data_IF_474813349885
#
_entry.id   IF_474813349885
#
_cell.length_a   1.000
_cell.length_b   1.000
_cell.length_c   1.000
_cell.angle_alpha   90.00
_cell.angle_beta   90.00
_cell.angle_gamma   90.00
#
_symmetry.space_group_name_H-M   'P 1'
#
loop_
_entity.id
_entity.type
_entity.pdbx_description
1 polymer ?
#
# COMPACT_ATOMS: atom_id res chain seq x y z
N UNK A 1 -9.59 30.88 2.44
CA UNK A 1 -10.26 29.96 2.09
C UNK A 1 -10.44 28.87 1.76
N UNK A 2 -8.53 28.44 1.58
CA UNK A 2 -8.01 27.23 1.10
C UNK A 2 -8.08 26.97 2.91
N UNK A 3 -6.89 27.65 3.77
CA UNK A 3 -7.36 27.17 5.08
C UNK A 3 -8.14 26.60 5.92
N UNK A 4 -9.32 26.90 5.35
CA UNK A 4 -10.88 26.34 6.34
C UNK A 4 -10.93 24.83 6.16
N UNK A 5 -11.09 24.81 4.73
CA UNK A 5 -11.17 22.87 4.48
C UNK A 5 -10.35 22.18 4.92
N UNK A 6 -8.96 22.67 5.46
CA UNK A 6 -7.64 21.75 5.51
C UNK A 6 -7.35 21.87 7.00
N UNK A 7 -7.74 23.01 7.96
CA UNK A 7 -8.11 22.53 9.30
C UNK A 7 -6.65 22.69 9.74
N UNK A 8 -6.17 22.14 11.04
CA UNK A 8 -5.28 22.90 12.26
C UNK A 8 -3.62 22.49 11.50
N UNK A 9 -3.70 22.41 10.56
CA UNK A 9 -2.33 21.77 9.71
C UNK A 9 -2.32 22.39 8.14
N UNK A 10 -3.06 22.95 8.14
CA UNK A 10 -3.45 23.78 6.36
C UNK A 10 -1.86 24.70 5.58
N UNK A 11 -1.24 25.31 7.30
CA UNK A 11 -0.07 25.67 6.11
C UNK A 11 1.39 25.12 6.58
N UNK A 12 0.98 23.62 7.14
CA UNK A 12 2.81 22.86 7.56
C UNK A 12 2.39 21.85 6.34
N UNK A 13 1.32 21.62 5.50
CA UNK A 13 1.81 20.74 4.64
C UNK A 13 1.75 21.51 2.94
N UNK A 14 2.72 21.08 2.45
CA UNK A 14 2.91 21.03 0.67
C UNK A 14 1.26 21.21 0.32
N UNK A 15 1.57 22.02 -1.35
CA UNK A 15 0.26 21.38 -1.77
C UNK A 15 0.22 20.25 -2.56
N UNK A 16 1.35 19.53 -2.49
CA UNK A 16 0.92 18.26 -3.27
C UNK A 16 0.54 17.14 -2.44
N UNK A 17 0.85 17.06 -1.45
CA UNK A 17 0.49 16.66 0.11
C UNK A 17 -1.32 16.48 0.36
N UNK A 18 -1.26 18.04 0.14
CA UNK A 18 -2.92 17.85 -0.15
C UNK A 18 -3.64 17.51 -0.98
N UNK A 19 -2.81 17.26 -2.21
CA UNK A 19 -3.94 17.39 -3.73
C UNK A 19 -3.79 15.61 -3.10
N UNK A 20 -3.07 14.56 -3.25
CA UNK A 20 -2.81 13.35 -2.42
C UNK A 20 -3.58 12.88 -1.61
N UNK A 21 -3.89 13.94 -0.13
CA UNK A 21 -5.00 13.68 0.64
C UNK A 21 -6.75 13.88 0.13
N UNK A 22 -6.56 14.73 -1.04
CA UNK A 22 -7.72 14.91 -1.42
C UNK A 22 -8.40 13.78 -2.35
N UNK A 23 -7.17 13.07 -2.96
CA UNK A 23 -7.32 11.85 -3.53
C UNK A 23 -7.76 10.34 -2.76
N UNK A 24 -7.05 10.24 -1.76
CA UNK A 24 -7.09 9.23 -0.91
C UNK A 24 -8.21 9.48 -0.18
N UNK A 25 -8.66 10.59 0.32
CA UNK A 25 -10.22 10.71 1.11
C UNK A 25 -11.01 10.42 -0.13
N UNK A 26 -10.92 10.96 -1.58
CA UNK A 26 -12.17 10.48 -2.40
C UNK A 26 -12.18 8.98 -2.69
N UNK A 27 -11.05 8.15 -2.21
CA UNK A 27 -11.41 6.36 -2.10
C UNK A 27 -11.78 6.09 -0.95
N UNK A 28 -11.28 6.66 0.17
CA UNK A 28 -11.16 6.00 1.41
C UNK A 28 -11.68 6.94 2.09
N UNK A 29 -13.09 7.58 1.73
CA UNK A 29 -13.56 8.39 2.94
C UNK A 29 -13.80 7.97 4.39
N UNK A 30 -14.12 8.95 5.35
CA UNK A 30 -14.27 8.26 6.79
C UNK A 30 -15.59 7.43 7.04
N UNK A 31 -16.36 7.08 6.36
CA UNK A 31 -17.54 6.63 6.12
C UNK A 31 -17.49 5.37 6.01
N UNK A 32 -16.25 5.07 5.08
CA UNK A 32 -15.95 3.66 4.60
C UNK A 32 -16.01 2.67 5.57
N UNK A 33 -15.64 3.06 7.26
CA UNK A 33 -15.55 2.29 8.11
C UNK A 33 -16.67 1.66 8.70
N UNK A 34 -17.74 1.73 8.28
CA UNK A 34 -18.99 1.43 8.78
C UNK A 34 -19.64 0.19 7.25
N UNK A 35 -18.55 0.18 6.26
CA UNK A 35 -18.92 -0.54 5.47
C UNK A 35 -18.24 -2.32 6.41
N UNK A 36 -18.94 -2.99 5.65
CA UNK A 36 -18.27 -4.53 5.71
C UNK A 36 -16.53 -4.82 5.74
N UNK A 37 -16.00 -5.28 6.42
CA UNK A 37 -14.90 -5.55 5.97
C UNK A 37 -14.16 -5.93 4.39
N UNK A 38 -14.93 -6.58 3.99
CA UNK A 38 -14.47 -7.09 2.74
C UNK A 38 -14.52 -6.17 1.59
N UNK A 39 -16.14 -5.22 2.12
CA UNK A 39 -15.64 -4.15 0.95
C UNK A 39 -14.45 -3.19 1.27
N UNK A 40 -14.35 -3.15 2.51
CA UNK A 40 -12.96 -1.84 2.86
C UNK A 40 -11.81 -2.32 2.58
N UNK A 41 -11.25 -3.50 2.32
CA UNK A 41 -10.45 -4.57 1.77
C UNK A 41 -10.28 -4.14 0.21
N UNK A 42 -11.29 -4.56 -0.61
CA UNK A 42 -11.78 -4.27 -2.09
C UNK A 42 -11.14 -2.54 -2.23
N UNK A 43 -11.85 -1.81 -2.01
CA UNK A 43 -11.90 0.05 -2.12
C UNK A 43 -10.58 -0.34 -1.80
N UNK A 44 -9.35 -0.51 -0.66
CA UNK A 44 -8.08 0.38 -0.32
C UNK A 44 -7.30 -0.61 -1.16
N UNK A 45 -7.34 -1.95 -1.83
CA UNK A 45 -6.37 -2.45 -2.73
C UNK A 45 -6.75 -1.79 -4.11
N UNK A 46 -8.18 -1.47 -4.56
CA UNK A 46 -8.29 -0.73 -5.91
C UNK A 46 -7.59 0.60 -5.89
N UNK A 47 -8.07 1.39 -4.63
CA UNK A 47 -6.58 2.78 -3.69
C UNK A 47 -5.59 2.28 -4.52
N UNK A 48 -4.61 1.47 -3.84
CA UNK A 48 -3.35 1.48 -3.92
C UNK A 48 -3.06 1.10 -5.49
N UNK A 49 -3.95 0.16 -5.90
CA UNK A 49 -3.58 -0.24 -7.63
C UNK A 49 -3.37 1.47 -8.21
N UNK A 50 -4.41 2.51 -7.83
CA UNK A 50 -4.41 3.70 -8.60
C UNK A 50 -3.14 4.20 -8.59
N UNK A 51 -2.43 4.38 -7.44
CA UNK A 51 -1.35 4.72 -6.88
C UNK A 51 -0.03 4.38 -7.44
N UNK A 52 0.08 3.31 -7.79
CA UNK A 52 0.99 2.44 -7.85
C UNK A 52 1.87 2.84 -9.16
N UNK A 53 3.06 3.48 -8.77
CA UNK A 53 3.80 4.06 -9.93
C UNK A 53 4.74 2.97 -10.75
N UNK A 54 4.30 1.61 -10.48
CA UNK A 54 5.31 0.67 -10.80
C UNK A 54 6.75 0.49 -10.19
N UNK A 55 7.54 -0.72 -10.32
CA UNK A 55 8.47 -1.01 -10.18
C UNK A 55 9.43 -0.51 -10.58
N UNK A 56 10.81 -0.40 -10.27
CA UNK A 56 12.19 -0.07 -10.57
C UNK A 56 12.25 -1.42 -11.77
N UNK A 57 12.66 -1.23 -13.14
CA UNK A 57 12.92 -1.99 -14.30
C UNK A 57 14.00 -3.10 -13.98
N UNK A 58 14.76 -2.99 -13.15
CA UNK A 58 16.01 -3.69 -12.90
C UNK A 58 15.28 -4.41 -11.77
N UNK A 59 14.22 -4.36 -11.17
CA UNK A 59 13.32 -5.27 -9.72
C UNK A 59 12.70 -6.52 -10.89
N UNK A 60 13.09 -7.56 -10.49
CA UNK A 60 12.61 -8.90 -11.02
C UNK A 60 11.64 -9.91 -9.45
N UNK A 61 10.71 -9.95 -10.38
CA UNK A 61 9.48 -10.23 -8.94
C UNK A 61 8.99 -11.29 -9.34
N UNK A 62 8.93 -12.78 -8.47
CA UNK A 62 8.00 -13.92 -8.61
C UNK A 62 7.38 -14.52 -6.98
N UNK A 63 6.01 -15.10 -7.00
CA UNK A 63 5.28 -15.25 -6.24
C UNK A 63 5.86 -16.76 -5.93
N UNK A 64 5.16 -16.84 -5.02
CA UNK A 64 5.63 -18.32 -3.99
C UNK A 64 4.67 -18.64 -2.75
N UNK A 65 5.42 -19.72 -2.38
CA UNK A 65 4.80 -20.36 -0.86
C UNK A 65 5.54 -20.46 -0.04
N UNK A 66 5.29 -19.85 1.25
CA UNK A 66 6.24 -20.67 2.20
C UNK A 66 5.31 -21.55 2.90
N UNK A 67 5.14 -23.00 3.39
CA UNK A 67 4.95 -23.94 4.38
C UNK A 67 5.11 -23.81 5.75
N UNK A 68 3.97 -23.24 6.75
CA UNK A 68 4.71 -23.11 7.83
C UNK A 68 3.86 -23.85 8.45
N UNK A 69 3.40 -25.07 9.54
CA UNK A 69 2.32 -25.75 10.29
C UNK A 69 1.13 -26.32 9.64
N UNK A 70 1.38 -26.10 8.30
CA UNK A 70 0.22 -26.90 7.84
C UNK A 70 -0.52 -26.05 7.32
N UNK A 71 -0.39 -24.92 6.93
CA UNK A 71 -0.88 -24.05 6.31
C UNK A 71 0.54 -23.10 5.30
N UNK A 72 -0.27 -22.69 4.04
CA UNK A 72 0.69 -22.38 2.85
C UNK A 72 0.85 -20.32 3.11
N UNK A 73 1.91 -19.83 3.34
CA UNK A 73 1.71 -18.52 3.24
C UNK A 73 1.97 -18.01 1.76
N UNK A 74 1.51 -17.13 1.34
CA UNK A 74 1.72 -16.46 0.28
C UNK A 74 2.77 -15.51 0.14
N UNK A 75 4.00 -15.85 -0.94
CA UNK A 75 4.93 -14.55 -0.48
C UNK A 75 5.07 -13.69 -1.62
N UNK A 76 5.74 -12.47 -1.77
CA UNK A 76 6.64 -11.96 -3.14
C UNK A 76 7.83 -11.69 -2.93
N UNK A 77 8.66 -12.58 -3.56
CA UNK A 77 9.95 -12.45 -3.92
C UNK A 77 10.55 -11.23 -4.60
N UNK A 78 11.23 -10.39 -4.15
CA UNK A 78 12.14 -8.75 -5.37
C UNK A 78 13.34 -9.30 -5.46
N UNK A 79 14.05 -9.43 -6.65
CA UNK A 79 15.49 -9.37 -6.86
C UNK A 79 15.84 -8.23 -7.52
N UNK A 80 17.05 -7.24 -7.01
CA UNK A 80 17.74 -6.65 -8.28
C UNK A 80 18.25 -7.33 -9.07
N UNK A 81 18.24 -7.15 -10.59
CA UNK A 81 19.28 -7.84 -11.44
C UNK A 81 20.43 -7.59 -11.13
N UNK A 82 21.32 -8.47 -11.48
CA UNK A 82 23.12 -8.48 -11.63
C UNK A 82 23.70 -8.83 -10.46
N UNK A 83 23.02 -8.07 -9.42
CA UNK A 83 23.54 -8.15 -7.86
C UNK A 83 23.03 -9.66 -6.97
N UNK A 84 24.59 -10.09 -6.36
CA UNK A 84 23.69 -10.99 -4.90
C UNK A 84 23.88 -10.60 -3.96
N UNK A 85 22.56 -10.74 -3.52
CA UNK A 85 22.13 -10.10 -2.26
C UNK A 85 22.98 -10.78 -1.15
N UNK A 86 23.46 -9.81 -0.27
CA UNK A 86 24.10 -10.05 1.22
C UNK A 86 23.39 -10.38 2.07
N UNK A 87 22.04 -10.24 2.12
CA UNK A 87 21.29 -10.13 3.45
C UNK A 87 19.85 -10.75 2.44
N UNK A 88 18.20 -10.87 3.41
CA UNK A 88 17.28 -11.08 2.63
C UNK A 88 16.12 -9.95 4.28
N UNK A 89 15.85 -9.38 3.17
CA UNK A 89 14.39 -8.39 4.05
C UNK A 89 13.99 -9.28 4.33
N UNK A 90 12.72 -9.29 5.15
CA UNK A 90 11.07 -9.42 5.60
C UNK A 90 10.66 -8.82 5.18
N UNK A 91 9.97 -8.12 4.82
CA UNK A 91 8.64 -6.96 5.02
C UNK A 91 7.12 -7.35 4.88
N UNK A 92 6.80 -7.17 5.91
CA UNK A 92 5.43 -7.24 6.08
C UNK A 92 4.65 -5.59 5.83
N UNK A 93 3.37 -5.94 5.52
CA UNK A 93 2.99 -4.54 5.05
C UNK A 93 2.15 -4.34 6.08
N UNK A 94 1.49 -3.23 5.90
CA UNK A 94 1.32 -2.55 6.81
C UNK A 94 -0.85 -2.32 6.93
N UNK A 95 -1.63 -1.76 7.54
CA UNK A 95 -3.20 -1.97 7.01
C UNK A 95 -3.68 -2.34 8.73
N UNK A 96 -2.91 -2.42 9.30
CA UNK A 96 -3.24 -3.05 10.65
C UNK A 96 -4.35 -4.27 11.21
N UNK A 97 -3.57 -5.16 10.11
CA UNK A 97 -4.14 -6.64 10.01
C UNK A 97 -5.33 -6.68 9.58
N UNK A 98 -5.75 -5.62 9.04
CA UNK A 98 -7.05 -6.04 8.05
C UNK A 98 -7.42 -5.54 6.72
N UNK A 99 -6.44 -4.57 6.34
CA UNK A 99 -6.15 -4.25 5.26
C UNK A 99 -5.01 -4.12 4.19
N UNK A 100 -5.48 -5.17 3.07
CA UNK A 100 -3.71 -5.06 2.27
C UNK A 100 -3.39 -6.36 1.61
N UNK A 101 -2.46 -6.35 0.90
CA UNK A 101 -2.34 -7.73 0.50
C UNK A 101 -0.79 -7.67 -0.34
N UNK A 102 -0.49 -8.96 -1.13
CA UNK A 102 1.02 -8.36 -1.78
C UNK A 102 0.84 -7.56 -3.20
N UNK A 103 -0.08 -7.16 -3.40
CA UNK A 103 -0.26 -5.65 -4.35
C UNK A 103 -0.16 -4.50 -3.56
N UNK A 104 -1.27 -4.42 -2.89
CA UNK A 104 -1.12 -3.45 -2.61
C UNK A 104 -0.19 -2.62 -1.74
N UNK A 105 1.31 -3.13 -1.37
CA UNK A 105 2.45 -2.39 -0.98
C UNK A 105 3.62 -3.15 -2.18
N UNK A 106 3.11 -3.05 -3.38
CA UNK A 106 4.20 -3.87 -4.49
C UNK A 106 5.29 -3.06 -4.78
N UNK A 107 5.16 -1.70 -4.38
CA UNK A 107 6.13 -0.57 -5.04
C UNK A 107 6.21 0.35 -3.71
N UNK A 108 6.19 -0.26 -2.32
CA UNK A 108 7.17 0.63 -1.81
C UNK A 108 8.51 0.42 -1.42
#
# INVERSE_FOLDING_TARGET
MEAARWGKYATLLDPELWDYIDQVNAWFPPAIVARPIAEQRAVYNAMCRAFHPGRPADVTVSDGVVAADGRDIAIRRYRLAGKASRAIVVYYHGGGFVLGDLDSHDDI
#
